data_IF_499367006399
#
_entry.id   IF_499367006399
#
_cell.length_a   1.000
_cell.length_b   1.000
_cell.length_c   1.000
_cell.angle_alpha   90.00
_cell.angle_beta   90.00
_cell.angle_gamma   90.00
#
_symmetry.space_group_name_H-M   'P 1'
#
loop_
_entity.id
_entity.type
_entity.pdbx_description
1 polymer ?
#
# COMPACT_ATOMS: atom_id res chain seq x y z
N UNK A 1 6.58 17.34 -10.89
CA UNK A 1 7.76 15.88 -10.60
C UNK A 1 7.19 15.60 -9.40
N UNK A 2 7.21 14.33 -8.85
CA UNK A 2 6.84 13.31 -7.90
C UNK A 2 8.05 12.57 -7.28
N UNK A 3 8.54 12.35 -6.44
CA UNK A 3 9.32 11.62 -5.44
C UNK A 3 9.35 11.23 -4.48
N UNK A 4 9.56 9.70 -4.37
CA UNK A 4 9.22 9.05 -2.91
C UNK A 4 10.90 8.78 -2.68
N UNK A 5 11.20 9.19 -1.55
CA UNK A 5 12.23 8.98 -0.68
C UNK A 5 12.36 7.86 -0.03
N UNK A 6 13.62 7.39 0.21
CA UNK A 6 14.44 6.47 1.25
C UNK A 6 13.67 6.47 2.36
N UNK A 7 13.43 7.58 3.22
CA UNK A 7 12.88 8.18 4.89
C UNK A 7 11.80 8.15 4.00
N UNK A 8 10.86 7.72 3.51
CA UNK A 8 9.18 7.77 3.94
C UNK A 8 8.36 9.07 3.35
N UNK A 9 9.24 10.05 2.90
CA UNK A 9 8.45 11.10 2.37
C UNK A 9 8.42 11.20 0.41
N UNK A 10 7.23 11.72 0.33
CA UNK A 10 6.78 12.05 -1.08
C UNK A 10 6.85 13.83 -1.60
N UNK A 11 7.74 14.03 -2.24
CA UNK A 11 8.05 15.38 -2.28
C UNK A 11 7.26 15.61 -3.88
N UNK A 12 6.98 16.86 -4.04
CA UNK A 12 6.53 17.27 -5.51
C UNK A 12 7.33 18.56 -5.79
N UNK A 13 7.78 18.68 -6.73
CA UNK A 13 8.77 19.62 -7.48
C UNK A 13 8.15 20.00 -8.91
N UNK A 14 8.44 21.09 -8.70
CA UNK A 14 8.06 22.15 -9.90
C UNK A 14 9.64 22.05 -11.00
N UNK A 15 8.46 21.62 -12.21
CA UNK A 15 9.36 20.97 -13.60
C UNK A 15 10.54 21.98 -14.23
N UNK A 16 10.10 22.88 -13.84
CA UNK A 16 10.73 24.18 -14.21
C UNK A 16 12.51 25.00 -14.06
N UNK A 17 11.88 24.82 -12.37
CA UNK A 17 12.75 25.37 -11.40
C UNK A 17 13.49 24.63 -10.39
N UNK A 18 13.16 23.01 -10.41
CA UNK A 18 13.48 22.45 -8.92
C UNK A 18 12.69 22.64 -7.89
N UNK A 19 12.26 23.84 -7.59
CA UNK A 19 11.73 23.86 -6.84
C UNK A 19 10.56 23.22 -5.49
N UNK A 20 10.83 23.23 -4.42
CA UNK A 20 9.78 22.10 -3.79
C UNK A 20 8.56 22.78 -3.74
N UNK A 21 7.37 22.08 -4.49
CA UNK A 21 6.05 22.75 -3.92
C UNK A 21 5.56 22.18 -2.94
N UNK A 22 5.33 21.04 -2.55
CA UNK A 22 4.81 20.44 -1.21
C UNK A 22 5.81 18.95 -0.66
N UNK A 23 5.69 18.83 0.76
CA UNK A 23 6.48 17.63 0.84
C UNK A 23 5.62 16.98 2.26
N UNK A 24 5.41 15.33 2.32
CA UNK A 24 4.26 14.61 2.91
C UNK A 24 5.14 13.67 3.39
N UNK A 25 4.63 13.26 4.30
CA UNK A 25 5.78 12.06 5.28
C UNK A 25 4.70 10.65 5.04
N UNK A 26 5.13 9.87 4.80
CA UNK A 26 3.94 8.69 3.75
C UNK A 26 3.74 7.66 4.76
N UNK A 27 4.79 7.80 5.90
CA UNK A 27 5.02 6.40 6.55
C UNK A 27 5.12 6.60 8.03
N UNK A 28 4.94 5.79 8.99
CA UNK A 28 5.21 5.82 9.85
C UNK A 28 6.63 5.61 10.59
N UNK A 29 7.22 6.49 10.94
CA UNK A 29 8.61 6.39 11.25
C UNK A 29 9.19 5.80 12.57
N UNK A 30 8.41 5.61 13.36
CA UNK A 30 8.81 4.64 14.36
C UNK A 30 9.27 2.98 14.20
N UNK A 31 8.97 3.02 12.45
CA UNK A 31 8.53 1.43 11.95
C UNK A 31 9.70 1.85 10.43
N UNK A 32 10.40 0.47 10.54
CA UNK A 32 11.39 0.66 9.37
C UNK A 32 10.95 0.67 7.60
N UNK A 33 9.43 1.29 7.51
CA UNK A 33 8.91 1.92 6.30
C UNK A 33 10.01 2.06 5.50
N UNK A 34 9.90 1.94 4.20
CA UNK A 34 10.86 2.80 2.95
C UNK A 34 9.88 2.75 1.55
N UNK A 35 10.09 3.94 0.43
CA UNK A 35 9.91 4.26 -0.21
C UNK A 35 10.69 3.65 -1.23
N UNK A 36 10.82 2.64 -2.36
CA UNK A 36 11.19 2.60 -3.80
C UNK A 36 10.86 2.35 -5.17
N UNK A 37 9.74 2.55 -4.93
CA UNK A 37 9.13 2.77 -6.11
C UNK A 37 8.53 4.17 -6.56
N UNK A 38 8.25 4.34 -7.75
CA UNK A 38 8.22 5.57 -8.47
C UNK A 38 6.46 5.61 -8.25
N UNK A 39 6.40 7.22 -7.70
CA UNK A 39 4.88 7.50 -7.59
C UNK A 39 3.86 7.39 -9.19
N UNK A 40 3.10 6.98 -9.07
CA UNK A 40 2.14 7.08 -9.98
C UNK A 40 0.87 8.43 -10.01
N UNK A 41 0.55 8.84 -11.22
CA UNK A 41 0.01 10.34 -11.41
C UNK A 41 -1.30 9.95 -12.54
N UNK A 42 -2.67 10.14 -11.65
CA UNK A 42 -3.88 9.11 -11.98
C UNK A 42 -4.68 10.39 -11.80
N UNK A 43 -5.12 10.82 -13.52
CA UNK A 43 -6.00 12.22 -12.94
C UNK A 43 -5.89 13.65 -11.94
N UNK A 44 -5.99 13.83 -10.94
CA UNK A 44 -5.57 15.04 -9.85
C UNK A 44 -4.58 13.67 -8.22
N UNK A 45 -4.71 12.85 -8.42
CA UNK A 45 -3.90 11.54 -7.41
C UNK A 45 -2.81 11.58 -8.10
N UNK A 46 -1.82 11.56 -6.82
CA UNK A 46 -0.32 10.86 -6.78
C UNK A 46 -0.91 9.77 -5.91
N UNK A 47 -0.07 8.55 -6.58
CA UNK A 47 -0.46 7.31 -5.97
C UNK A 47 1.21 6.76 -5.60
N UNK A 48 1.12 6.19 -4.36
CA UNK A 48 2.66 5.17 -3.38
C UNK A 48 1.83 4.82 -3.17
N UNK A 49 2.88 3.53 -2.76
CA UNK A 49 2.73 2.80 -1.67
C UNK A 49 4.25 2.16 -1.00
N UNK A 50 4.51 1.32 -0.23
CA UNK A 50 5.13 1.66 0.89
C UNK A 50 6.15 -0.40 0.40
N UNK A 51 7.89 0.11 0.57
CA UNK A 51 8.39 -0.90 0.86
C UNK A 51 8.74 -1.18 1.97
N UNK A 52 9.94 -2.25 2.43
CA UNK A 52 10.39 -2.52 4.29
C UNK A 52 9.33 -3.80 4.31
N UNK A 53 8.95 -4.58 3.69
CA UNK A 53 8.22 -5.81 4.55
C UNK A 53 9.54 -6.96 5.10
N UNK A 54 10.60 -7.07 4.07
CA UNK A 54 11.67 -7.86 4.73
C UNK A 54 12.22 -7.08 6.40
N UNK A 55 11.48 -5.93 7.18
CA UNK A 55 12.08 -5.59 8.08
C UNK A 55 10.63 -5.50 9.15
N UNK A 56 9.25 -6.30 8.50
CA UNK A 56 8.04 -6.16 9.19
C UNK A 56 7.21 -5.53 9.51
N UNK A 57 6.80 -4.85 8.27
CA UNK A 57 6.11 -3.46 7.88
C UNK A 57 4.91 -3.95 7.13
N UNK A 58 3.37 -3.71 7.51
CA UNK A 58 2.45 -3.91 6.96
C UNK A 58 2.28 -2.77 5.41
N UNK A 59 1.78 -3.93 4.29
CA UNK A 59 1.35 -3.17 3.02
C UNK A 59 0.53 -2.20 2.93
N UNK A 60 0.74 -1.15 2.64
CA UNK A 60 -0.34 0.23 1.97
C UNK A 60 -0.32 0.90 0.60
N UNK A 61 -1.25 1.03 0.08
CA UNK A 61 -0.83 1.62 -0.86
C UNK A 61 -1.94 3.08 -0.67
N UNK A 62 -1.72 4.26 -0.98
CA UNK A 62 -2.14 5.98 -0.68
C UNK A 62 -2.24 6.88 -2.02
N UNK A 63 -3.01 7.72 -1.78
CA UNK A 63 -3.43 8.69 -2.89
C UNK A 63 -3.17 9.87 -2.09
N UNK A 64 -2.66 10.59 -2.67
CA UNK A 64 -2.23 12.46 -2.45
C UNK A 64 -3.42 13.02 -3.79
N UNK A 65 -3.70 14.15 -2.83
CA UNK A 65 -4.00 15.65 -4.02
C UNK A 65 -2.72 15.92 -4.59
N UNK A 66 -2.82 16.25 -6.00
CA UNK A 66 -1.44 16.42 -6.90
C UNK A 66 -1.41 17.97 -6.13
N UNK A 67 -2.04 18.39 -6.10
CA UNK A 67 -1.60 19.88 -5.73
C UNK A 67 -1.40 20.43 -4.36
N UNK A 68 -2.01 19.95 -3.24
CA UNK A 68 -1.85 20.06 -2.16
C UNK A 68 -1.11 19.13 -1.35
N UNK A 69 -0.68 17.65 -1.99
CA UNK A 69 -0.13 16.61 -0.73
C UNK A 69 -1.40 15.88 0.23
N UNK A 70 -2.55 16.28 0.60
CA UNK A 70 -3.33 15.86 1.29
C UNK A 70 -3.41 14.49 1.06
N UNK A 71 -3.30 13.72 2.08
CA UNK A 71 -3.74 11.93 1.86
C UNK A 71 -5.38 12.30 1.72
N UNK A 72 -5.96 11.78 0.54
CA UNK A 72 -7.19 11.34 0.24
C UNK A 72 -7.39 10.16 0.60
N UNK A 73 -6.87 9.30 0.53
CA UNK A 73 -7.02 7.56 0.82
C UNK A 73 -5.87 7.01 0.77
N UNK A 74 -6.45 5.56 1.63
CA UNK A 74 -5.02 4.99 1.89
C UNK A 74 -6.02 3.24 2.02
N UNK A 75 -5.36 2.19 1.09
CA UNK A 75 -5.92 1.09 1.01
C UNK A 75 -4.98 -0.15 1.47
N UNK A 76 -5.17 -0.82 2.69
CA UNK A 76 -4.05 -1.55 3.52
C UNK A 76 -4.36 -3.22 2.64
N UNK A 77 -3.07 -3.33 2.28
CA UNK A 77 -3.01 -4.74 1.23
C UNK A 77 -3.25 -6.23 2.43
N UNK A 78 -2.79 -5.72 3.68
CA UNK A 78 -2.63 -6.94 4.90
C UNK A 78 -3.57 -6.52 6.07
N UNK A 79 -4.29 -7.13 6.73
CA UNK A 79 -5.44 -6.51 7.75
C UNK A 79 -4.73 -6.49 9.79
N UNK A 80 -5.20 -5.58 10.11
CA UNK A 80 -4.45 -4.91 11.44
C UNK A 80 -4.91 -5.87 11.97
N UNK A 81 -4.77 -5.70 13.40
CA UNK A 81 -4.80 -6.74 14.70
C UNK A 81 -6.23 -6.95 14.91
N UNK A 82 -6.76 -8.19 15.09
CA UNK A 82 -8.45 -7.91 14.96
C UNK A 82 -9.16 -7.80 16.08
N UNK A 83 -8.23 -7.57 17.17
CA UNK A 83 -8.65 -6.80 18.75
C UNK A 83 -8.98 -5.37 18.12
N UNK A 84 -8.77 -4.55 17.06
CA UNK A 84 -9.03 -3.44 16.49
C UNK A 84 -10.00 -4.09 15.78
N UNK A 85 -10.97 -2.37 14.96
CA UNK A 85 -11.95 -1.72 14.84
C UNK A 85 -10.72 -2.20 13.09
N UNK A 86 -11.39 -2.89 12.02
CA UNK A 86 -10.61 -2.82 11.02
C UNK A 86 -11.05 -1.83 10.18
N UNK A 87 -10.42 -1.19 9.03
CA UNK A 87 -10.63 -0.27 7.98
C UNK A 87 -11.51 -0.32 7.45
N UNK A 88 -11.91 -1.21 6.69
CA UNK A 88 -12.64 -1.63 6.13
C UNK A 88 -13.45 -2.66 6.13
N UNK A 89 -14.82 -3.31 5.36
CA UNK A 89 -15.44 -4.68 5.43
C UNK A 89 -14.08 -5.46 4.33
N UNK A 90 -13.98 -4.98 3.78
CA UNK A 90 -12.49 -5.52 2.95
C UNK A 90 -11.47 -6.33 3.56
N UNK A 91 -10.85 -4.98 4.37
CA UNK A 91 -9.84 -5.85 5.40
C UNK A 91 -10.41 -6.66 6.39
N UNK A 92 -11.80 -6.53 7.10
CA UNK A 92 -12.68 -7.62 7.83
C UNK A 92 -12.61 -8.98 7.23
N UNK A 93 -12.81 -9.16 5.73
CA UNK A 93 -12.85 -10.08 5.22
C UNK A 93 -11.14 -10.71 5.01
N UNK A 94 -10.43 -10.12 4.71
CA UNK A 94 -9.30 -10.73 4.17
C UNK A 94 -8.86 -10.70 5.79
N UNK A 95 -8.47 -10.74 6.76
CA UNK A 95 -8.48 -10.89 8.21
C UNK A 95 -8.57 -12.23 7.92
N UNK A 96 -9.45 -13.18 7.67
CA UNK A 96 -10.42 -14.40 7.61
C UNK A 96 -9.51 -15.48 7.53
N UNK A 97 -8.62 -14.99 6.19
CA UNK A 97 -7.86 -16.06 5.45
C UNK A 97 -6.86 -15.74 6.31
N UNK A 98 -6.48 -14.93 7.26
CA UNK A 98 -5.11 -14.99 8.40
C UNK A 98 -5.39 -15.63 9.85
N UNK A 99 -4.16 -16.48 10.01
CA UNK A 99 -4.20 -17.35 11.36
C UNK A 99 -2.89 -16.86 12.50
N UNK A 100 -2.92 -16.85 13.37
CA UNK A 100 -1.63 -16.54 14.69
C UNK A 100 -1.84 -15.09 14.71
N UNK A 101 -0.53 -14.34 14.84
CA UNK A 101 -0.44 -12.77 15.23
C UNK A 101 0.32 -11.92 14.24
N UNK A 102 -0.30 -12.09 13.02
CA UNK A 102 0.59 -11.21 11.47
C UNK A 102 0.79 -9.90 11.71
N UNK A 103 0.02 -9.26 12.43
CA UNK A 103 -0.04 -8.17 12.95
C UNK A 103 1.32 -7.65 13.52
N UNK A 104 1.62 -8.37 14.29
CA UNK A 104 2.98 -8.05 15.56
C UNK A 104 4.16 -7.70 14.37
N UNK A 105 3.71 -8.64 13.54
CA UNK A 105 5.03 -8.97 12.24
C UNK A 105 5.18 -8.29 11.06
N UNK A 106 4.01 -7.30 11.16
CA UNK A 106 3.56 -6.53 10.10
C UNK A 106 2.97 -7.54 8.82
N UNK A 107 3.22 -8.31 8.47
CA UNK A 107 2.59 -9.07 7.63
C UNK A 107 3.13 -8.84 6.64
N UNK A 108 3.77 -7.74 6.00
CA UNK A 108 4.76 -7.89 4.48
C UNK A 108 3.22 -7.53 3.24
N UNK A 109 3.37 -7.72 2.10
CA UNK A 109 2.25 -7.60 1.19
C UNK A 109 2.42 -6.10 0.48
N UNK A 110 3.40 -5.05 1.13
CA UNK A 110 4.33 -4.20 0.25
C UNK A 110 3.87 -4.01 -1.25
N UNK A 111 3.30 -2.40 -1.71
CA UNK A 111 3.20 -2.54 -2.81
C UNK A 111 4.01 -1.27 -3.04
N UNK A 112 4.91 -2.34 -3.48
CA UNK A 112 7.03 -1.14 -3.16
C UNK A 112 6.84 -0.85 -4.72
N UNK A 113 6.42 -1.19 -5.95
CA UNK A 113 6.49 -0.77 -7.29
C UNK A 113 5.06 -1.35 -8.27
N UNK A 114 4.97 -2.18 -8.50
CA UNK A 114 4.21 -2.36 -9.82
C UNK A 114 2.23 -1.62 -10.23
N UNK A 115 2.43 -0.51 -10.54
CA UNK A 115 1.20 0.00 -10.68
C UNK A 115 0.60 0.51 -12.16
N UNK A 116 -0.86 -0.41 -12.50
CA UNK A 116 -0.92 0.37 -13.39
C UNK A 116 -2.52 0.71 -13.55
N UNK A 117 -2.78 2.07 -15.28
CA UNK A 117 -4.30 2.37 -14.65
C UNK A 117 -5.21 2.26 -16.15
N UNK A 118 -6.31 1.61 -16.04
CA UNK A 118 -7.05 1.81 -16.91
C UNK A 118 -8.06 2.87 -17.08
N UNK A 119 -7.34 3.62 -18.26
CA UNK A 119 -8.82 4.58 -18.22
C UNK A 119 -10.17 4.29 -18.29
N UNK A 120 -10.25 3.13 -19.13
CA UNK A 120 -11.12 2.72 -19.66
C UNK A 120 -12.42 2.04 -18.90
N UNK A 121 -11.86 1.54 -17.88
CA UNK A 121 -12.54 0.95 -16.69
C UNK A 121 -12.85 1.69 -15.46
N UNK A 122 -11.75 2.74 -15.42
CA UNK A 122 -11.53 3.40 -14.19
C UNK A 122 -10.96 2.79 -13.12
N UNK A 123 -9.69 1.84 -13.21
CA UNK A 123 -9.24 0.69 -12.66
C UNK A 123 -7.78 1.15 -12.65
N UNK A 124 -7.34 1.30 -10.76
CA UNK A 124 -5.97 1.14 -10.55
C UNK A 124 -6.02 -0.39 -10.31
N UNK A 125 -4.86 -0.80 -11.26
CA UNK A 125 -4.13 -2.17 -10.76
C UNK A 125 -2.50 -1.90 -9.72
N UNK A 126 -2.83 -2.72 -8.44
CA UNK A 126 -1.49 -2.50 -7.83
C UNK A 126 -0.99 -4.31 -7.91
N UNK A 127 -0.11 -4.31 -7.87
CA UNK A 127 0.93 -5.63 -7.82
C UNK A 127 1.32 -5.49 -6.21
N UNK A 128 1.27 -6.59 -5.27
CA UNK A 128 1.33 -6.68 -3.80
C UNK A 128 1.97 -7.73 -3.68
N UNK A 129 3.23 -7.35 -3.13
CA UNK A 129 4.08 -8.42 -2.82
C UNK A 129 3.71 -9.79 -1.86
N UNK A 130 5.20 -10.17 -1.71
CA UNK A 130 4.99 -11.29 -0.80
C UNK A 130 4.88 -11.03 0.56
N UNK A 131 4.42 -11.82 1.39
CA UNK A 131 4.23 -11.92 2.75
C UNK A 131 5.56 -11.68 3.77
N UNK A 132 5.44 -11.12 5.20
CA UNK A 132 6.65 -11.15 6.25
C UNK A 132 5.83 -11.42 7.47
N UNK A 133 6.85 -12.28 8.42
CA UNK A 133 7.81 -13.26 7.33
C UNK A 133 7.83 -14.03 6.57
N UNK A 134 8.29 -14.17 5.31
CA UNK A 134 8.42 -15.21 3.88
C UNK A 134 7.82 -16.45 4.90
N UNK A 135 8.26 -17.23 5.32
CA UNK A 135 7.91 -18.60 5.51
C UNK A 135 6.51 -18.12 6.20
N UNK A 136 5.59 -18.91 5.58
CA UNK A 136 4.04 -19.03 6.15
C UNK A 136 3.67 -19.58 7.88
N UNK A 137 4.29 -20.51 7.75
CA UNK A 137 4.51 -21.41 8.97
C UNK A 137 4.10 -20.46 10.30
N UNK A 138 5.24 -19.38 10.09
CA UNK A 138 5.94 -18.72 11.43
C UNK A 138 4.56 -17.31 11.06
N UNK A 139 4.52 -17.08 10.29
CA UNK A 139 3.59 -16.10 9.73
C UNK A 139 1.73 -15.82 9.63
N UNK A 140 1.55 -17.31 9.38
CA UNK A 140 0.28 -17.66 9.76
C UNK A 140 -0.10 -19.21 10.36
N UNK A 141 0.21 -19.82 10.75
CA UNK A 141 1.02 -21.01 11.78
C UNK A 141 -0.60 -21.86 10.92
N UNK A 142 -1.75 -21.57 11.17
CA UNK A 142 -2.64 -22.44 10.50
C UNK A 142 -3.25 -22.23 9.10
N UNK A 143 -2.30 -22.19 8.49
CA UNK A 143 -2.50 -21.52 7.18
C UNK A 143 -3.48 -20.50 6.80
N UNK A 144 -3.98 -20.77 5.38
CA UNK A 144 -4.91 -19.73 4.65
C UNK A 144 -4.34 -19.03 3.52
N UNK A 145 -5.25 -18.25 2.87
CA UNK A 145 -4.49 -17.44 1.48
C UNK A 145 -3.93 -16.04 1.93
N UNK A 146 -3.55 -15.80 3.44
CA UNK A 146 -3.17 -14.38 3.87
C UNK A 146 -3.96 -13.20 2.89
N UNK A 147 -4.75 -13.06 2.45
CA UNK A 147 -5.02 -11.94 1.37
C UNK A 147 -4.93 -10.86 1.95
N UNK A 148 -4.31 -9.61 1.25
CA UNK A 148 -4.26 -9.65 0.14
C UNK A 148 -2.65 -10.19 -0.66
N UNK A 149 -1.89 -10.98 -0.29
CA UNK A 149 -0.23 -11.27 -0.59
C UNK A 149 -0.44 -11.85 -1.72
N UNK A 150 0.57 -11.65 -2.64
CA UNK A 150 0.58 -12.08 -3.92
C UNK A 150 -0.54 -12.20 -4.84
N UNK A 151 -0.55 -10.69 -5.18
CA UNK A 151 -1.62 -10.51 -5.87
C UNK A 151 -1.81 -8.99 -6.36
N UNK A 152 -2.85 -9.76 -7.50
CA UNK A 152 -3.21 -8.14 -8.23
C UNK A 152 -4.03 -7.49 -7.68
N UNK A 153 -4.17 -6.23 -7.44
CA UNK A 153 -6.30 -5.81 -6.46
C UNK A 153 -6.04 -4.59 -7.49
N UNK A 154 -7.28 -4.35 -7.96
CA UNK A 154 -7.70 -3.46 -8.47
C UNK A 154 -8.77 -2.33 -8.13
N UNK A 155 -8.45 -1.77 -7.75
CA UNK A 155 -9.11 -0.59 -6.69
C UNK A 155 -9.85 0.87 -7.73
N UNK A 156 -10.98 1.48 -7.44
CA UNK A 156 -11.02 2.65 -7.59
C UNK A 156 -10.09 4.22 -7.50
N UNK A 157 -9.87 4.30 -8.40
CA UNK A 157 -8.55 5.70 -8.38
C UNK A 157 -8.79 6.57 -7.30
N UNK A 158 -10.45 7.20 -7.34
CA UNK A 158 -10.57 7.85 -6.65
C UNK A 158 -10.91 8.08 -5.43
N UNK A 159 -11.30 6.89 -4.55
CA UNK A 159 -11.67 6.57 -3.26
C UNK A 159 -11.15 5.44 -3.16
N UNK A 160 -9.90 4.96 -3.41
CA UNK A 160 -9.10 3.49 -3.18
C UNK A 160 -10.32 2.26 -2.70
N UNK A 161 -11.34 2.40 -3.43
CA UNK A 161 -12.42 1.20 -3.16
C UNK A 161 -11.98 0.11 -4.00
N UNK A 162 -12.53 -1.23 -3.46
CA UNK A 162 -11.69 -2.61 -3.68
C UNK A 162 -12.85 -2.91 -4.47
N UNK A 163 -12.50 -3.47 -5.65
CA UNK A 163 -12.98 -3.79 -6.77
C UNK A 163 -13.10 -5.53 -7.09
N UNK A 164 -11.69 -6.11 -7.03
CA UNK A 164 -11.47 -7.53 -7.20
C UNK A 164 -9.65 -7.91 -6.97
N UNK A 165 -9.61 -8.79 -6.78
CA UNK A 165 -8.81 -9.64 -6.62
C UNK A 165 -8.21 -10.57 -7.52
N UNK A 166 -6.83 -11.14 -7.89
CA UNK A 166 -6.12 -12.27 -8.47
C UNK A 166 -4.83 -12.73 -7.49
N UNK A 167 -4.93 -13.58 -6.60
CA UNK A 167 -3.61 -13.92 -6.18
C UNK A 167 -3.06 -14.98 -6.33
N UNK A 168 -1.82 -15.60 -7.27
CA UNK A 168 -0.98 -15.84 -7.66
C UNK A 168 -0.50 -17.26 -6.72
#
# INVERSE_FOLDING_TARGET
>A
VFVGTIDGRLVALDAETGGESWTVNTIDRSKPYTITGAPRVIKDRVIIGNGGAEYGVRGYVTAYDQKTGDQIWRFYTVPGDPSEPFESETMAQAAKTWTGKWWEMGGGGTVWDSMAYDPELDLLYIGVGNGSPWNQTVRSPGGGDNLFLSSVVALRPESGEYVWHYQT
#
